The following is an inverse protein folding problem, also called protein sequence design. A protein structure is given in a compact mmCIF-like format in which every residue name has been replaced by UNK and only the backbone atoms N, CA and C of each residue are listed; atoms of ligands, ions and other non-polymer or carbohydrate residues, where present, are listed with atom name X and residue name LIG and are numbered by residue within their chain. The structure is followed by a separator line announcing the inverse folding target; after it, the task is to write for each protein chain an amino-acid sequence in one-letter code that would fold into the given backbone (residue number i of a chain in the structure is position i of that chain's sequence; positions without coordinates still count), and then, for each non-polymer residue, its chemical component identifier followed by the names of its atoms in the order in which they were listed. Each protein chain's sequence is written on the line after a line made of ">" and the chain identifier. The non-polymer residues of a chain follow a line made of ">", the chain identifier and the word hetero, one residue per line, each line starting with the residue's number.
data_IF_542648209788
#
_entry.id   IF_542648209788
#
_cell.length_a   1.000
_cell.length_b   1.000
_cell.length_c   1.000
_cell.angle_alpha   90.00
_cell.angle_beta   90.00
_cell.angle_gamma   90.00
#
_symmetry.space_group_name_H-M   'P 1'
#
loop_
_entity.id
_entity.type
_entity.pdbx_description
1 polymer ?
#
# COMPACT_ATOMS: atom_id res chain seq x y z
N UNK A 1 4.44 -32.15 27.97
CA UNK A 1 4.74 -30.87 28.11
C UNK A 1 5.14 -30.60 26.19
N UNK A 2 4.89 -28.99 25.86
CA UNK A 2 4.59 -28.81 24.32
C UNK A 2 5.42 -28.56 23.76
N UNK A 3 6.35 -28.53 22.83
CA UNK A 3 7.10 -27.61 21.76
C UNK A 3 6.31 -27.90 20.39
N UNK A 4 5.51 -27.63 19.74
CA UNK A 4 5.11 -25.77 19.43
C UNK A 4 5.69 -26.30 18.19
N UNK A 5 4.60 -26.89 16.88
CA UNK A 5 4.79 -25.86 15.76
C UNK A 5 5.66 -24.72 15.36
N UNK A 6 7.06 -24.81 14.87
CA UNK A 6 7.46 -23.89 13.65
C UNK A 6 8.04 -24.61 12.30
N UNK A 7 6.85 -24.06 11.86
CA UNK A 7 6.64 -24.14 10.40
C UNK A 7 7.00 -22.79 9.95
N UNK A 8 8.16 -23.07 10.12
CA UNK A 8 9.09 -22.27 9.05
C UNK A 8 8.75 -22.30 7.57
N UNK A 9 7.60 -21.72 7.30
CA UNK A 9 7.36 -21.29 5.87
C UNK A 9 8.31 -21.23 4.60
N UNK A 10 9.23 -22.12 4.26
CA UNK A 10 9.52 -22.19 2.84
C UNK A 10 9.12 -20.72 1.95
N UNK A 11 9.80 -19.33 2.34
CA UNK A 11 9.90 -18.52 1.03
C UNK A 11 10.63 -18.89 0.34
N UNK A 12 9.98 -19.90 -0.67
CA UNK A 12 11.43 -20.04 -1.86
C UNK A 12 11.30 -18.50 -2.54
N UNK A 13 12.27 -18.11 -3.59
CA UNK A 13 12.63 -16.74 -4.32
C UNK A 13 12.10 -17.35 -5.37
N UNK A 14 11.25 -17.57 -5.59
CA UNK A 14 11.21 -18.45 -7.16
C UNK A 14 9.53 -18.31 -7.68
N UNK A 15 9.34 -16.68 -7.64
CA UNK A 15 8.33 -16.44 -8.90
C UNK A 15 7.64 -14.91 -9.31
N UNK A 16 8.91 -14.24 -8.92
CA UNK A 16 8.57 -12.77 -9.13
C UNK A 16 7.94 -12.34 -10.41
N UNK A 17 7.86 -12.63 -11.47
CA UNK A 17 7.33 -12.35 -12.53
C UNK A 17 5.74 -12.62 -12.78
N UNK A 18 5.39 -13.67 -12.29
CA UNK A 18 3.99 -13.97 -12.60
C UNK A 18 3.25 -13.34 -10.87
N UNK A 19 3.64 -13.26 -9.93
CA UNK A 19 3.26 -12.88 -8.66
C UNK A 19 3.55 -11.21 -8.90
N UNK A 20 4.12 -10.66 -9.60
CA UNK A 20 4.14 -9.24 -9.73
C UNK A 20 2.87 -9.19 -11.15
N UNK A 21 3.04 -9.91 -12.09
CA UNK A 21 1.57 -10.07 -12.53
C UNK A 21 0.15 -9.70 -12.24
N UNK A 22 0.22 -10.59 -10.86
CA UNK A 22 -0.98 -10.73 -10.26
C UNK A 22 -1.32 -9.23 -9.47
N UNK A 23 -0.23 -8.81 -8.96
CA UNK A 23 0.12 -7.51 -7.89
C UNK A 23 -0.47 -6.42 -8.88
N UNK A 24 -0.18 -6.54 -10.37
CA UNK A 24 -0.89 -5.43 -10.77
C UNK A 24 -1.90 -5.54 -11.46
N UNK A 25 -2.39 -6.56 -11.70
CA UNK A 25 -3.65 -6.83 -11.85
C UNK A 25 -4.75 -6.68 -10.55
N UNK A 26 -4.21 -6.51 -9.34
CA UNK A 26 -5.23 -5.92 -8.33
C UNK A 26 -4.99 -4.44 -8.33
N UNK A 27 -3.56 -4.18 -8.93
CA UNK A 27 -3.66 -2.54 -8.60
C UNK A 27 -4.60 -1.81 -9.70
N UNK A 28 -4.67 -2.60 -10.93
CA UNK A 28 -5.95 -2.19 -11.95
C UNK A 28 -7.51 -2.70 -11.53
N UNK A 29 -7.52 -3.50 -10.77
CA UNK A 29 -9.16 -3.42 -9.76
C UNK A 29 -9.60 -2.48 -9.16
N UNK A 30 -8.28 -2.03 -8.32
CA UNK A 30 -8.34 -1.04 -7.31
C UNK A 30 -8.51 0.30 -7.64
N UNK A 31 -7.71 0.45 -8.81
CA UNK A 31 -8.30 2.04 -9.56
C UNK A 31 -9.84 1.92 -10.26
N UNK A 32 -10.31 0.54 -10.73
CA UNK A 32 -11.38 0.44 -11.43
C UNK A 32 -12.63 0.64 -10.29
N UNK A 33 -11.77 0.38 -9.32
CA UNK A 33 -13.08 0.59 -7.89
C UNK A 33 -12.85 2.59 -7.32
N UNK A 34 -12.07 2.48 -7.78
CA UNK A 34 -12.03 4.34 -7.37
C UNK A 34 -13.03 5.30 -8.15
N UNK A 35 -12.50 4.52 -9.51
CA UNK A 35 -13.54 5.27 -10.62
C UNK A 35 -15.01 4.56 -10.06
N UNK A 36 -15.45 3.96 -9.68
CA UNK A 36 -16.78 3.45 -8.96
C UNK A 36 -17.22 4.33 -7.98
N UNK A 37 -15.95 5.16 -7.35
CA UNK A 37 -16.50 5.52 -5.51
C UNK A 37 -16.70 4.85 -4.76
N UNK A 38 -15.68 3.39 -5.13
CA UNK A 38 -15.89 2.38 -3.71
C UNK A 38 -13.90 2.34 -3.44
N UNK A 39 -13.74 3.72 -2.53
CA UNK A 39 -12.40 3.41 -2.14
C UNK A 39 -12.19 2.29 -1.44
N UNK A 40 -13.41 2.28 -0.28
CA UNK A 40 -12.84 0.79 0.11
C UNK A 40 -12.87 -0.66 -0.15
N UNK A 41 -13.29 -1.01 -1.43
CA UNK A 41 -12.74 -1.63 -2.11
C UNK A 41 -11.51 -1.62 -2.70
N UNK A 42 -11.09 -0.61 -3.24
CA UNK A 42 -10.10 -0.08 -3.62
C UNK A 42 -8.72 -0.61 -2.80
N UNK A 43 -9.16 0.39 -1.51
CA UNK A 43 -7.72 -0.37 -0.35
C UNK A 43 -7.54 -1.86 -0.14
N UNK A 44 -8.80 -2.56 -0.61
CA UNK A 44 -8.50 -4.09 -0.19
C UNK A 44 -7.69 -4.57 -1.27
N UNK A 45 -7.91 -4.04 -2.69
CA UNK A 45 -7.42 -4.50 -3.92
C UNK A 45 -6.13 -4.15 -3.63
N UNK A 46 -5.60 -2.80 -3.30
CA UNK A 46 -4.15 -2.27 -3.52
C UNK A 46 -3.78 -3.26 -2.02
N UNK A 47 -4.32 -3.64 -1.02
CA UNK A 47 -3.16 -4.18 0.03
C UNK A 47 -2.98 -5.71 -0.44
N UNK A 48 -3.62 -6.30 -1.23
CA UNK A 48 -3.87 -7.68 -1.67
C UNK A 48 -2.44 -7.42 -2.99
N UNK A 49 -2.38 -6.62 -3.57
CA UNK A 49 -0.63 -6.02 -4.71
C UNK A 49 0.21 -5.84 -3.81
N UNK A 50 -0.15 -4.89 -2.33
CA UNK A 50 1.36 -5.01 -1.54
C UNK A 50 1.44 -6.26 -0.79
N UNK A 51 0.61 -7.31 -1.06
CA UNK A 51 0.93 -8.52 -0.01
C UNK A 51 2.19 -9.54 -1.04
N UNK A 52 1.75 -9.32 -2.54
CA UNK A 52 2.01 -9.88 -3.37
C UNK A 52 3.01 -9.37 -4.05
N UNK A 53 3.77 -7.99 -3.91
CA UNK A 53 4.73 -7.27 -4.26
C UNK A 53 4.88 -6.11 -3.36
N UNK A 54 5.43 -6.48 -1.97
CA UNK A 54 5.80 -5.11 -0.74
C UNK A 54 6.99 -4.31 -1.44
N UNK A 55 7.48 -4.45 -2.75
CA UNK A 55 8.35 -4.21 -3.23
C UNK A 55 7.41 -2.46 -4.46
N UNK A 56 6.69 -2.93 -4.49
CA UNK A 56 5.44 -2.47 -5.64
C UNK A 56 5.23 -0.89 -4.69
N UNK A 57 6.00 0.67 -5.37
CA UNK A 57 5.85 1.40 -4.81
C UNK A 57 4.25 2.40 -5.20
N UNK A 58 4.39 1.46 -6.72
CA UNK A 58 2.89 1.90 -6.97
C UNK A 58 1.66 1.36 -6.34
N UNK A 59 1.49 0.48 -6.24
CA UNK A 59 0.36 -0.01 -4.71
C UNK A 59 0.18 0.78 -3.64
N UNK A 60 1.59 1.25 -2.85
CA UNK A 60 1.38 2.15 -1.92
C UNK A 60 1.02 3.49 -2.33
N UNK A 61 1.64 4.04 -3.77
CA UNK A 61 0.97 4.84 -4.02
C UNK A 61 -0.66 5.49 -3.85
N UNK A 62 -1.30 4.29 -4.51
CA UNK A 62 -2.77 4.10 -4.54
C UNK A 62 -3.36 4.23 -3.19
N UNK A 63 -2.26 2.82 -2.79
CA UNK A 63 -3.47 2.82 -1.55
C UNK A 63 -3.38 4.04 -0.40
N UNK A 64 -2.36 5.03 -0.36
CA UNK A 64 -2.29 5.86 0.52
C UNK A 64 -3.21 7.66 0.04
N UNK A 65 -3.44 7.30 -1.72
CA UNK A 65 -4.35 8.25 -2.02
C UNK A 65 -5.84 8.01 -1.76
N UNK A 66 -5.80 6.42 -1.83
CA UNK A 66 -7.64 6.05 -1.61
C UNK A 66 -7.53 6.40 -0.30
N UNK A 67 -6.35 6.11 0.73
CA UNK A 67 -7.00 6.35 2.32
C UNK A 67 -7.14 8.03 2.46
N UNK A 68 -6.18 8.95 1.95
CA UNK A 68 -6.63 10.40 1.61
C UNK A 68 -7.82 10.40 1.62
N UNK A 69 -8.63 10.06 0.32
CA UNK A 69 -10.23 9.97 -0.09
C UNK A 69 -11.00 9.53 1.00
N UNK A 70 -10.44 8.76 2.24
CA UNK A 70 -11.40 8.51 3.16
C UNK A 70 -11.53 9.68 4.49
N UNK A 71 -10.18 10.19 4.47
CA UNK A 71 -9.91 10.53 5.28
C UNK A 71 -9.09 10.12 6.25
N UNK A 72 -8.98 9.16 6.23
CA UNK A 72 -7.82 8.34 7.32
C UNK A 72 -6.44 8.77 6.86
N UNK A 73 -5.86 9.76 7.45
CA UNK A 73 -4.78 10.30 7.15
C UNK A 73 -3.78 9.72 8.31
N UNK A 74 -3.89 8.65 9.36
CA UNK A 74 -3.14 8.20 10.10
C UNK A 74 -2.59 6.77 9.28
N UNK A 75 -3.36 6.27 9.14
CA UNK A 75 -3.06 5.14 7.62
C UNK A 75 -2.70 5.72 6.28
N UNK A 76 -2.90 6.66 5.81
CA UNK A 76 -2.32 7.32 4.60
C UNK A 76 -0.56 7.52 4.83
N UNK A 77 -0.41 8.16 5.97
CA UNK A 77 1.10 8.36 6.48
C UNK A 77 1.79 7.38 6.50
N UNK A 78 1.36 5.92 7.60
CA UNK A 78 1.92 4.82 7.40
C UNK A 78 2.20 4.11 5.72
N UNK A 79 1.49 4.57 4.79
CA UNK A 79 1.58 3.98 3.77
C UNK A 79 2.27 4.65 3.07
N UNK A 80 2.64 6.15 3.15
CA UNK A 80 3.47 6.90 1.90
C UNK A 80 4.68 6.93 2.84
N UNK A 81 5.01 6.59 4.38
CA UNK A 81 6.14 6.28 4.85
C UNK A 81 7.06 4.68 4.04
N UNK A 82 6.13 3.98 3.78
CA UNK A 82 6.69 2.76 3.19
C UNK A 82 6.90 3.31 2.25
N UNK A 83 5.79 4.11 0.97
CA UNK A 83 6.48 4.69 -0.29
C UNK A 83 7.75 5.23 -0.21
N UNK A 84 8.35 5.96 0.61
CA UNK A 84 9.08 7.04 0.56
C UNK A 84 10.92 6.10 0.92
N UNK A 85 10.26 5.07 1.98
CA UNK A 85 11.60 3.90 2.10
C UNK A 85 12.01 3.22 0.86
N UNK A 86 10.63 2.82 0.34
CA UNK A 86 10.80 2.36 -1.14
C UNK A 86 11.96 2.96 -2.33
N UNK A 87 11.21 4.06 -2.19
CA UNK A 87 12.28 5.22 -2.98
C UNK A 87 12.22 7.18 -2.62
N UNK A 88 13.24 6.98 -1.85
CA UNK A 88 13.78 7.55 -0.78
C UNK A 88 13.75 9.03 -1.33
N UNK A 89 14.49 8.20 -2.87
CA UNK A 89 14.59 10.09 -3.98
C UNK A 89 13.34 10.43 -4.74
N UNK A 90 12.23 9.62 -4.50
CA UNK A 90 11.20 10.06 -5.39
C UNK A 90 10.34 11.26 -4.97
N UNK A 91 10.90 12.81 -5.86
CA UNK A 91 10.36 13.85 -4.78
C UNK A 91 8.55 13.77 -4.91
N UNK A 92 7.91 12.84 -5.49
CA UNK A 92 6.39 12.24 -5.39
C UNK A 92 5.73 11.99 -4.06
N UNK A 93 6.71 10.70 -4.16
CA UNK A 93 6.58 10.19 -2.71
C UNK A 93 6.85 10.88 -1.54
N UNK A 94 7.71 11.52 -1.43
CA UNK A 94 8.60 13.31 -0.47
C UNK A 94 7.18 14.19 -0.13
N UNK A 95 6.24 14.99 -1.37
CA UNK A 95 5.55 15.40 -1.27
C UNK A 95 4.41 14.97 -1.16
N UNK A 96 3.79 13.31 -1.40
CA UNK A 96 2.36 13.16 -1.00
C UNK A 96 2.85 12.82 0.45
N UNK A 97 3.90 12.33 1.22
CA UNK A 97 3.73 12.26 2.83
C UNK A 97 3.87 13.49 3.63
N UNK A 98 4.33 14.57 3.15
CA UNK A 98 4.44 16.05 3.61
C UNK A 98 3.15 16.41 3.39
N UNK A 99 2.20 16.29 2.06
CA UNK A 99 1.20 16.48 2.28
C UNK A 99 -0.26 15.83 3.11
N UNK A 100 0.36 14.59 3.08
CA UNK A 100 -0.67 14.10 4.49
C UNK A 100 -0.69 14.08 5.89
N UNK A 101 0.92 14.90 5.99
CA UNK A 101 1.17 15.22 7.89
C UNK A 101 0.96 16.74 7.81
N UNK A 102 0.43 17.49 6.85
CA UNK A 102 -0.04 18.78 6.99
C UNK A 102 -1.55 18.25 7.17
N UNK A 103 -2.25 17.59 6.53
CA UNK A 103 -3.75 17.13 6.72
C UNK A 103 -3.57 16.64 8.22
N UNK A 104 -2.96 15.71 8.46
CA UNK A 104 -3.22 15.26 9.83
C UNK A 104 -3.01 16.22 11.25
N UNK A 105 -1.78 16.56 11.29
CA UNK A 105 -1.99 18.12 11.74
C UNK A 105 -3.30 19.38 11.86
N UNK A 106 -4.28 19.34 10.57
CA UNK A 106 -5.30 19.88 11.22
C UNK A 106 -6.22 19.00 11.43
N UNK A 107 -5.88 17.89 11.73
CA UNK A 107 -7.41 17.32 12.34
C UNK A 107 -7.62 16.83 13.73
N UNK A 108 -6.03 17.49 14.44
CA UNK A 108 -5.70 17.12 15.46
C UNK A 108 -5.77 18.64 16.04
N UNK A 109 -6.49 19.41 15.80
CA UNK A 109 -6.54 20.73 16.12
C UNK A 109 -8.20 21.30 16.39
#
# INVERSE_FOLDING_TARGET
>A
MPEASSAATNLSPSNNNAETGMAAGHIKRGCDLLKRDDVRGAISEFRQATELDPKSSEAYGYMGRAYEELGQWDEAVQVYKQLVLLKPDDAKALYCLGTVYKNLCQWEE
#
